data_IF_297361382041
#
_entry.id   IF_297361382041
#
_cell.length_a   1.000
_cell.length_b   1.000
_cell.length_c   1.000
_cell.angle_alpha   90.00
_cell.angle_beta   90.00
_cell.angle_gamma   90.00
#
_symmetry.space_group_name_H-M   'P 1'
#
loop_
_entity.id
_entity.type
_entity.pdbx_description
1 polymer ?
#
# COMPACT_ATOMS: atom_id res chain seq x y z
N UNK A 1 -2.71 79.69 27.51
CA UNK A 1 -1.75 79.66 27.18
C UNK A 1 -2.46 78.05 26.84
N UNK A 2 -2.02 78.65 24.91
CA UNK A 2 -2.56 77.44 23.85
C UNK A 2 -1.63 76.35 23.79
N UNK A 3 -1.52 75.10 23.66
CA UNK A 3 -1.19 74.00 22.75
C UNK A 3 -1.83 73.17 22.06
N UNK A 4 -2.13 73.65 21.04
CA UNK A 4 -2.96 72.55 19.93
C UNK A 4 -2.05 71.58 19.60
N UNK A 5 -2.54 69.90 19.62
CA UNK A 5 -1.57 68.98 19.41
C UNK A 5 -3.10 68.50 18.26
N UNK A 6 -2.50 68.69 17.19
CA UNK A 6 -2.71 68.00 15.67
C UNK A 6 -2.76 66.47 15.55
N UNK A 7 -3.53 65.49 15.64
CA UNK A 7 -3.12 63.98 15.40
C UNK A 7 -3.89 63.64 14.00
N UNK A 8 -2.88 63.27 13.05
CA UNK A 8 -2.53 63.22 12.17
C UNK A 8 -3.11 61.83 11.50
N UNK A 9 -4.34 61.72 11.57
CA UNK A 9 -5.07 60.20 10.74
C UNK A 9 -4.09 59.39 9.28
N UNK A 10 -2.92 58.75 10.15
CA UNK A 10 -2.42 57.94 8.50
C UNK A 10 -2.97 57.09 7.71
N UNK A 11 -3.64 56.82 6.84
CA UNK A 11 -4.64 55.90 6.45
C UNK A 11 -3.47 55.22 6.09
N UNK A 12 -3.70 53.78 6.11
CA UNK A 12 -3.10 52.70 6.03
C UNK A 12 -3.91 51.71 4.33
N UNK A 13 -3.22 52.37 3.42
CA UNK A 13 -4.14 51.24 2.33
C UNK A 13 -3.64 49.58 2.49
N UNK A 14 -4.59 48.86 2.82
CA UNK A 14 -4.34 47.37 2.50
C UNK A 14 -4.57 47.29 1.29
N UNK A 15 -2.96 46.72 0.24
CA UNK A 15 -3.50 46.27 -0.83
C UNK A 15 -3.29 44.65 -0.65
N UNK A 16 -4.40 44.42 -0.88
CA UNK A 16 -5.01 42.63 -1.45
C UNK A 16 -4.64 42.24 -2.37
N UNK A 17 -3.34 42.10 -2.50
CA UNK A 17 -2.86 41.21 -3.58
C UNK A 17 -3.19 39.91 -3.72
N UNK A 18 -4.33 39.72 -4.66
CA UNK A 18 -5.01 38.58 -4.83
C UNK A 18 -2.81 36.93 -5.10
N UNK A 19 -3.36 36.40 -3.50
CA UNK A 19 -2.74 35.04 -3.88
C UNK A 19 -3.88 33.98 -4.77
N UNK A 20 -3.05 34.12 -5.85
CA UNK A 20 -3.44 32.47 -6.93
C UNK A 20 -2.66 31.65 -6.09
N UNK A 21 -3.43 31.02 -5.10
CA UNK A 21 -2.62 29.54 -4.61
C UNK A 21 -3.05 28.40 -5.79
N UNK A 22 -1.68 28.53 -6.64
CA UNK A 22 -2.09 27.73 -7.91
C UNK A 22 -0.94 26.38 -6.80
N UNK A 23 -1.75 25.59 -6.16
CA UNK A 23 -1.74 24.85 -5.52
C UNK A 23 -2.34 23.61 -6.08
N UNK A 24 -0.73 22.94 -6.67
CA UNK A 24 -0.83 21.53 -7.26
C UNK A 24 -1.62 20.41 -7.26
N UNK A 25 -3.01 20.70 -8.25
CA UNK A 25 -3.31 19.75 -8.53
C UNK A 25 -2.47 18.69 -9.56
N UNK A 26 -2.05 17.23 -8.55
CA UNK A 26 -2.02 16.02 -8.90
C UNK A 26 -1.52 15.27 -8.04
N UNK A 27 -1.82 14.10 -7.92
CA UNK A 27 -1.09 12.61 -7.26
C UNK A 27 -1.78 11.96 -6.23
N UNK A 28 -2.84 12.40 -5.46
CA UNK A 28 -3.89 12.03 -4.73
C UNK A 28 -5.05 11.72 -5.41
N UNK A 29 -5.82 11.72 -6.60
CA UNK A 29 -6.96 11.38 -6.89
C UNK A 29 -6.85 10.52 -8.38
N UNK A 30 -6.20 9.59 -8.11
CA UNK A 30 -6.34 8.53 -9.29
C UNK A 30 -6.81 7.33 -8.63
N UNK A 31 -7.49 6.63 -7.24
CA UNK A 31 -7.42 5.61 -6.60
C UNK A 31 -9.26 5.23 -6.91
N UNK A 32 -9.68 5.75 -7.29
CA UNK A 32 -11.12 5.23 -7.13
C UNK A 32 -11.55 4.86 -8.56
N UNK A 33 -11.90 3.53 -8.89
CA UNK A 33 -12.78 2.98 -9.59
C UNK A 33 -12.18 2.73 -11.35
N UNK A 34 -11.16 1.83 -11.65
CA UNK A 34 -10.37 1.24 -12.86
C UNK A 34 -10.35 -0.25 -12.34
N UNK A 35 -11.03 -0.97 -12.08
CA UNK A 35 -10.92 -2.11 -11.07
C UNK A 35 -10.51 -3.18 -12.65
N UNK A 36 -9.80 -3.44 -12.57
CA UNK A 36 -9.22 -4.31 -13.87
C UNK A 36 -9.35 -5.86 -12.94
N UNK A 37 -9.53 -6.62 -14.13
CA UNK A 37 -9.76 -8.28 -13.62
C UNK A 37 -8.71 -9.20 -14.28
N UNK A 38 -8.57 -9.78 -13.22
CA UNK A 38 -8.02 -11.21 -13.34
C UNK A 38 -8.48 -12.35 -13.69
N UNK A 39 -8.52 -13.53 -14.30
CA UNK A 39 -8.97 -14.68 -14.88
C UNK A 39 -8.47 -16.12 -14.63
N UNK A 40 -7.85 -16.80 -13.46
CA UNK A 40 -7.18 -17.92 -13.90
C UNK A 40 -7.95 -19.51 -14.46
N UNK A 41 -7.77 -19.88 -15.69
CA UNK A 41 -7.71 -21.33 -16.45
C UNK A 41 -7.19 -21.99 -15.72
N UNK A 42 -7.66 -22.91 -15.11
CA UNK A 42 -7.42 -24.06 -13.94
C UNK A 42 -6.99 -25.37 -15.33
N UNK A 43 -7.60 -25.39 -15.98
CA UNK A 43 -7.03 -26.51 -17.08
C UNK A 43 -6.11 -26.29 -17.69
N UNK A 44 -5.95 -25.14 -18.72
CA UNK A 44 -4.78 -24.48 -19.19
C UNK A 44 -3.54 -23.74 -18.07
N UNK A 45 -3.81 -23.46 -17.15
CA UNK A 45 -2.64 -22.88 -16.21
C UNK A 45 -1.93 -21.63 -16.64
N UNK A 46 -3.12 -20.52 -17.05
CA UNK A 46 -3.10 -19.49 -17.67
C UNK A 46 -3.59 -18.69 -16.73
N UNK A 47 -3.27 -17.00 -17.17
CA UNK A 47 -3.61 -15.82 -16.36
C UNK A 47 -4.19 -15.35 -17.44
N UNK A 48 -5.46 -14.37 -17.78
CA UNK A 48 -6.03 -13.26 -18.52
C UNK A 48 -6.07 -12.00 -17.58
N UNK A 49 -5.53 -11.27 -17.93
CA UNK A 49 -5.71 -9.91 -17.30
C UNK A 49 -6.62 -8.79 -18.35
N UNK A 50 -7.49 -7.94 -17.79
CA UNK A 50 -7.92 -7.30 -18.62
C UNK A 50 -8.08 -5.81 -17.54
N UNK A 51 -7.47 -4.66 -18.40
CA UNK A 51 -7.92 -3.19 -17.46
C UNK A 51 -8.43 -2.20 -18.18
N UNK A 52 -9.08 -1.24 -17.89
CA UNK A 52 -9.77 0.05 -18.26
C UNK A 52 -8.25 0.65 -18.85
N UNK A 53 -8.74 1.69 -19.92
CA UNK A 53 -7.19 2.48 -20.45
C UNK A 53 -7.29 3.23 -19.07
N UNK A 54 -5.65 3.32 -19.29
CA UNK A 54 -5.07 4.76 -18.67
C UNK A 54 -3.74 5.23 -19.16
N UNK A 55 -2.95 6.41 -18.71
CA UNK A 55 -2.10 6.85 -19.36
C UNK A 55 -2.23 7.23 -20.58
N UNK A 56 -1.14 8.54 -21.27
CA UNK A 56 -1.70 9.10 -22.22
C UNK A 56 -0.99 8.80 -23.77
N UNK A 57 0.04 7.56 -23.42
CA UNK A 57 0.96 7.58 -24.75
C UNK A 57 1.98 6.09 -24.84
N UNK A 58 1.98 5.46 -25.76
CA UNK A 58 2.67 4.22 -25.76
C UNK A 58 2.25 2.82 -25.40
N UNK A 59 2.56 1.83 -24.96
CA UNK A 59 2.41 0.47 -24.85
C UNK A 59 2.07 0.75 -23.06
N UNK A 60 1.32 -0.46 -22.83
CA UNK A 60 1.10 -0.90 -21.34
C UNK A 60 2.99 -2.00 -21.18
N UNK A 61 3.00 -2.04 -20.51
CA UNK A 61 4.14 -2.62 -19.52
C UNK A 61 4.13 -3.84 -18.98
N UNK A 62 3.56 -4.89 -18.76
CA UNK A 62 3.17 -5.94 -18.20
C UNK A 62 4.61 -6.41 -17.47
N UNK A 63 4.41 -6.74 -16.15
CA UNK A 63 5.71 -7.19 -15.43
C UNK A 63 4.74 -8.26 -13.98
N UNK A 64 5.69 -9.08 -13.68
CA UNK A 64 4.90 -9.67 -12.53
C UNK A 64 6.12 -10.52 -11.63
N UNK A 65 5.54 -10.29 -10.57
CA UNK A 65 6.24 -10.29 -9.18
C UNK A 65 5.21 -11.47 -8.60
N UNK A 66 5.86 -11.85 -7.26
CA UNK A 66 5.17 -13.22 -6.55
C UNK A 66 4.29 -12.72 -5.62
N UNK A 67 4.45 -11.61 -4.96
CA UNK A 67 3.20 -10.64 -3.88
C UNK A 67 3.08 -9.41 -3.99
N UNK A 68 2.65 -8.70 -3.64
CA UNK A 68 2.62 -7.24 -3.87
C UNK A 68 3.68 -6.52 -4.10
N UNK A 69 4.59 -6.80 -2.85
CA UNK A 69 5.78 -5.95 -2.70
C UNK A 69 6.94 -6.62 -3.17
N UNK A 70 6.75 -7.78 -3.71
CA UNK A 70 8.33 -8.61 -4.60
C UNK A 70 9.59 -7.85 -4.92
N UNK A 71 10.29 -8.26 -4.44
CA UNK A 71 11.59 -7.65 -4.67
C UNK A 71 12.46 -7.69 -6.23
N UNK A 72 11.53 -8.62 -6.74
CA UNK A 72 12.03 -8.75 -8.22
C UNK A 72 10.08 -8.72 -9.37
N UNK A 73 10.62 -8.06 -10.20
CA UNK A 73 9.25 -8.24 -11.07
C UNK A 73 9.79 -8.75 -12.48
N UNK A 74 9.47 -9.25 -13.18
CA UNK A 74 10.14 -10.39 -14.26
C UNK A 74 9.05 -10.02 -15.54
N UNK A 75 9.40 -9.39 -16.22
CA UNK A 75 8.99 -8.34 -17.82
C UNK A 75 8.20 -9.70 -18.20
N UNK A 76 6.77 -9.72 -18.94
CA UNK A 76 6.37 -10.59 -18.93
C UNK A 76 6.05 -9.85 -21.31
N UNK A 77 6.98 -8.42 -21.26
CA UNK A 77 6.74 -7.72 -22.38
C UNK A 77 5.60 -6.41 -22.70
N UNK A 78 5.33 -5.64 -23.50
CA UNK A 78 4.59 -5.16 -23.97
C UNK A 78 2.88 -5.40 -24.69
N UNK A 79 2.18 -4.42 -24.61
CA UNK A 79 1.10 -4.38 -25.26
C UNK A 79 0.17 -2.92 -25.81
N UNK A 80 -0.40 -2.93 -26.91
CA UNK A 80 -0.99 -2.19 -26.70
C UNK A 80 -2.48 -1.98 -26.59
N UNK A 81 -2.89 -3.44 -26.18
CA UNK A 81 -4.50 -3.34 -26.24
C UNK A 81 -4.61 -3.55 -24.73
N UNK A 82 -5.64 -3.74 -24.44
CA UNK A 82 -6.34 -3.56 -22.79
C UNK A 82 -6.25 -4.50 -22.36
N UNK A 83 -5.86 -5.74 -22.59
CA UNK A 83 -5.46 -7.29 -22.51
C UNK A 83 -4.34 -8.09 -22.72
N UNK A 84 -4.35 -9.19 -21.64
CA UNK A 84 -2.29 -9.29 -21.76
C UNK A 84 -3.01 -11.40 -21.24
N UNK A 85 -2.42 -12.20 -21.84
CA UNK A 85 -2.34 -13.30 -21.70
C UNK A 85 -1.43 -14.14 -21.53
N UNK A 86 -1.19 -13.98 -19.92
CA UNK A 86 0.02 -15.13 -19.32
C UNK A 86 -0.39 -16.51 -19.61
N UNK A 87 0.52 -17.21 -19.88
CA UNK A 87 0.82 -18.87 -20.77
C UNK A 87 1.09 -19.04 -19.54
N UNK A 88 2.37 -19.06 -19.11
CA UNK A 88 3.50 -19.13 -17.57
C UNK A 88 3.29 -19.08 -16.52
N UNK A 89 2.23 -18.43 -15.81
CA UNK A 89 1.95 -17.53 -14.76
C UNK A 89 2.51 -18.94 -13.33
N UNK A 90 2.87 -18.27 -12.21
CA UNK A 90 3.99 -18.88 -11.35
C UNK A 90 2.92 -19.79 -10.95
N UNK A 91 3.58 -21.22 -10.24
CA UNK A 91 2.71 -22.44 -9.92
C UNK A 91 1.83 -21.92 -8.75
N UNK A 92 1.86 -21.52 -7.85
CA UNK A 92 0.36 -20.77 -7.08
C UNK A 92 -0.14 -20.21 -7.93
N UNK A 93 -1.49 -20.02 -8.56
CA UNK A 93 -2.35 -18.95 -8.96
C UNK A 93 -2.67 -18.06 -7.74
N UNK A 94 -2.30 -17.99 -6.35
CA UNK A 94 -2.07 -16.69 -5.57
C UNK A 94 -0.62 -15.98 -5.90
N UNK A 95 0.12 -16.26 -6.18
CA UNK A 95 1.65 -15.86 -6.14
C UNK A 95 1.85 -14.94 -7.50
N UNK A 96 0.75 -14.73 -8.30
CA UNK A 96 1.01 -13.85 -9.36
C UNK A 96 -0.06 -12.37 -9.30
N UNK A 97 1.16 -11.28 -8.93
CA UNK A 97 0.62 -10.10 -9.05
C UNK A 97 1.36 -9.12 -10.07
N UNK A 98 0.83 -8.76 -11.17
CA UNK A 98 0.93 -8.49 -12.48
C UNK A 98 1.16 -6.43 -12.20
N UNK A 99 2.15 -6.06 -12.23
CA UNK A 99 2.04 -4.61 -12.64
C UNK A 99 2.24 -3.96 -13.81
N UNK A 100 1.17 -3.57 -14.05
CA UNK A 100 0.44 -2.97 -15.31
C UNK A 100 0.62 -1.62 -15.29
N UNK A 101 1.80 -1.05 -16.04
CA UNK A 101 3.22 0.25 -16.16
C UNK A 101 2.40 1.01 -17.69
N UNK A 102 1.84 2.34 -17.57
CA UNK A 102 1.94 3.09 -18.62
C UNK A 102 2.53 4.58 -18.13
N UNK A 103 3.40 5.14 -18.84
CA UNK A 103 3.96 6.09 -18.52
C UNK A 103 4.77 6.06 -16.98
N UNK A 104 3.92 6.77 -16.14
CA UNK A 104 4.21 6.99 -14.81
C UNK A 104 3.37 6.13 -13.95
N UNK A 105 2.54 5.98 -14.69
CA UNK A 105 1.14 4.78 -14.17
C UNK A 105 1.31 3.55 -13.64
N UNK A 106 1.01 2.96 -12.35
CA UNK A 106 0.67 1.46 -12.25
C UNK A 106 -0.26 1.38 -12.09
N UNK A 107 -1.14 0.19 -12.34
CA UNK A 107 -1.94 -0.61 -11.60
C UNK A 107 -1.22 -2.24 -11.33
N UNK A 108 -1.76 -2.76 -10.08
CA UNK A 108 -0.91 -4.31 -9.96
C UNK A 108 -2.60 -4.68 -9.74
N UNK A 109 -2.59 -6.32 -10.14
CA UNK A 109 -3.82 -6.92 -10.64
C UNK A 109 -3.10 -7.98 -9.92
N UNK A 110 -4.06 -8.90 -8.99
CA UNK A 110 -3.86 -10.18 -8.48
C UNK A 110 -5.07 -11.04 -7.87
N UNK A 111 -5.11 -12.09 -8.16
CA UNK A 111 -6.15 -12.99 -7.65
C UNK A 111 -7.00 -12.41 -6.45
N UNK A 112 -5.89 -12.46 -5.49
CA UNK A 112 -6.07 -11.89 -4.22
C UNK A 112 -6.93 -10.79 -3.82
N UNK A 113 -6.57 -9.80 -4.44
CA UNK A 113 -6.94 -8.55 -4.31
C UNK A 113 -8.11 -8.72 -5.16
N UNK A 114 -8.33 -9.16 -6.07
CA UNK A 114 -10.20 -9.22 -6.97
C UNK A 114 -11.04 -9.67 -5.78
N UNK A 115 -10.55 -10.60 -5.26
CA UNK A 115 -11.36 -11.35 -4.26
C UNK A 115 -11.40 -11.01 -3.10
N UNK A 116 -10.49 -10.41 -2.32
CA UNK A 116 -10.14 -9.89 -1.18
C UNK A 116 -10.59 -8.28 -1.07
N UNK A 117 -10.28 -8.06 -1.81
CA UNK A 117 -10.58 -6.58 -1.36
C UNK A 117 -8.82 -5.43 -1.24
N UNK A 118 -8.71 -4.45 -1.39
CA UNK A 118 -8.03 -3.43 -1.27
C UNK A 118 -7.38 -2.97 0.37
N UNK A 119 -7.95 -3.71 0.90
CA UNK A 119 -8.11 -3.52 2.66
C UNK A 119 -7.43 -4.98 3.19
N UNK A 120 -7.28 -6.04 2.65
CA UNK A 120 -6.78 -6.91 2.37
C UNK A 120 -5.16 -7.30 2.41
N UNK A 121 -3.94 -7.66 2.86
CA UNK A 121 -2.66 -7.64 2.90
C UNK A 121 -2.35 -8.97 2.94
N UNK A 122 -1.83 -9.55 2.05
CA UNK A 122 -0.67 -10.49 1.88
C UNK A 122 0.45 -10.69 1.32
N UNK A 123 1.37 -10.74 2.52
CA UNK A 123 2.73 -10.71 2.95
C UNK A 123 3.54 -12.36 2.27
N UNK A 124 4.39 -12.61 2.03
CA UNK A 124 4.90 -13.70 1.22
C UNK A 124 6.42 -13.73 0.96
N UNK A 125 7.23 -14.19 2.52
CA UNK A 125 8.36 -14.13 2.50
C UNK A 125 8.77 -15.01 1.37
N UNK A 126 8.28 -15.58 0.47
CA UNK A 126 9.08 -16.57 -0.75
C UNK A 126 10.03 -15.17 -1.70
N UNK A 127 8.76 -14.32 -1.69
CA UNK A 127 9.45 -12.84 -2.87
C UNK A 127 9.77 -11.56 -2.07
N UNK A 128 9.79 -11.82 -1.01
CA UNK A 128 9.94 -10.13 0.10
C UNK A 128 11.05 -10.34 0.93
N UNK A 129 11.62 -8.86 1.04
CA UNK A 129 12.47 -8.79 2.75
C UNK A 129 11.58 -9.14 3.61
N UNK A 130 12.69 -9.29 4.71
CA UNK A 130 11.76 -9.68 5.91
C UNK A 130 11.24 -8.67 6.75
N UNK A 131 11.79 -7.14 6.29
CA UNK A 131 11.16 -6.13 7.35
C UNK A 131 10.13 -5.92 6.29
N UNK A 132 10.13 -5.87 4.94
CA UNK A 132 8.34 -5.53 4.49
C UNK A 132 6.97 -5.49 4.94
N UNK A 133 6.55 -6.46 5.47
CA UNK A 133 5.56 -6.02 5.98
C UNK A 133 5.39 -5.78 7.26
N UNK A 134 6.35 -5.46 8.36
CA UNK A 134 6.64 -4.42 9.26
C UNK A 134 6.43 -3.22 8.86
N UNK A 135 7.48 -2.73 7.70
CA UNK A 135 7.37 -1.37 7.21
C UNK A 135 6.52 -0.95 6.82
N UNK A 136 5.29 -1.82 5.99
CA UNK A 136 4.08 -1.61 5.39
C UNK A 136 3.06 -1.15 5.93
N UNK A 137 3.08 -2.35 7.42
CA UNK A 137 1.88 -2.19 8.78
C UNK A 137 2.03 -0.78 9.44
N UNK A 138 3.30 -0.78 9.80
CA UNK A 138 3.73 0.43 10.41
C UNK A 138 3.38 1.63 10.03
N UNK A 139 3.75 2.33 8.63
CA UNK A 139 3.32 2.83 7.67
C UNK A 139 1.75 3.40 7.64
N UNK A 140 1.01 2.10 7.79
CA UNK A 140 -0.83 2.14 7.67
C UNK A 140 -1.15 2.46 9.37
N UNK A 141 -0.43 2.72 10.49
CA UNK A 141 -0.91 2.83 11.47
C UNK A 141 -0.83 3.92 11.70
N UNK A 142 0.10 5.05 11.25
CA UNK A 142 -0.26 6.28 11.29
C UNK A 142 -1.70 7.01 10.55
N UNK A 143 -2.07 6.05 9.72
CA UNK A 143 -3.50 7.29 9.06
C UNK A 143 -4.21 6.43 9.43
N UNK A 144 -4.62 5.57 10.15
CA UNK A 144 -5.99 4.67 10.11
C UNK A 144 -7.01 5.57 11.62
N UNK A 145 -6.11 6.14 12.41
CA UNK A 145 -7.38 7.23 12.92
C UNK A 145 -7.61 8.38 12.80
N UNK A 146 -8.82 9.30 13.04
CA UNK A 146 -8.92 10.43 12.81
C UNK A 146 -8.20 11.71 13.60
N UNK A 147 -7.44 10.99 14.32
CA UNK A 147 -6.37 11.60 14.97
C UNK A 147 -4.94 11.07 15.14
N UNK A 148 -4.34 10.22 13.80
CA UNK A 148 -3.01 9.69 13.71
C UNK A 148 -3.02 8.19 14.29
N UNK A 149 -2.29 7.62 15.03
CA UNK A 149 -2.66 6.67 16.02
C UNK A 149 -3.71 6.01 17.02
N UNK A 150 -4.35 7.08 17.24
CA UNK A 150 -5.65 7.01 18.62
C UNK A 150 -6.53 6.49 17.48
N UNK A 151 -6.54 5.43 16.74
CA UNK A 151 -7.86 4.91 15.63
C UNK A 151 -8.84 4.75 16.32
N UNK A 152 -9.40 4.64 17.88
CA UNK A 152 -10.79 3.87 17.91
C UNK A 152 -11.82 4.24 17.59
N UNK A 153 -12.02 5.31 16.54
CA UNK A 153 -13.42 5.95 16.06
C UNK A 153 -13.58 5.63 14.62
N UNK A 154 -12.44 5.20 14.16
CA UNK A 154 -12.11 5.00 12.94
C UNK A 154 -12.64 4.25 12.38
N UNK A 155 -13.72 4.52 10.88
CA UNK A 155 -14.39 3.55 9.87
C UNK A 155 -13.57 2.93 9.09
N UNK A 156 -12.44 2.66 9.37
CA UNK A 156 -11.22 1.94 8.39
C UNK A 156 -10.99 0.29 9.02
N UNK A 157 -11.21 -0.56 7.54
CA UNK A 157 -10.62 -1.89 8.53
C UNK A 157 -9.37 -2.74 7.75
N UNK A 158 -8.86 -3.27 7.93
CA UNK A 158 -7.33 -3.86 7.28
C UNK A 158 -7.13 -5.19 7.95
N UNK A 159 -6.65 -5.99 7.12
CA UNK A 159 -6.12 -7.39 7.30
C UNK A 159 -4.69 -7.62 6.79
N UNK A 160 -4.03 -8.17 7.65
CA UNK A 160 -2.73 -8.24 7.34
C UNK A 160 -1.92 -9.83 7.66
N UNK A 161 -2.25 -10.71 6.61
CA UNK A 161 -2.02 -11.99 6.38
C UNK A 161 -0.33 -12.44 5.83
N UNK A 162 -0.14 -13.23 6.25
CA UNK A 162 1.48 -13.90 6.38
C UNK A 162 1.19 -15.15 5.97
N UNK A 163 1.89 -15.71 4.56
CA UNK A 163 1.79 -17.11 4.25
C UNK A 163 2.89 -17.66 4.96
N UNK A 164 2.83 -18.69 4.47
CA UNK A 164 3.55 -19.86 5.43
C UNK A 164 5.39 -19.58 4.94
N UNK A 165 6.41 -19.42 5.80
CA UNK A 165 7.23 -19.50 5.68
C UNK A 165 7.90 -20.84 5.12
N UNK A 166 9.12 -20.37 3.95
CA UNK A 166 9.58 -21.57 3.47
C UNK A 166 11.18 -21.50 3.87
N UNK A 167 11.93 -22.59 3.76
CA UNK A 167 13.29 -22.87 3.83
C UNK A 167 13.71 -22.12 5.10
N UNK A 168 13.43 -21.63 6.43
CA UNK A 168 13.59 -21.46 7.27
C UNK A 168 13.83 -19.67 7.62
N UNK A 169 12.94 -19.07 6.33
CA UNK A 169 12.88 -17.93 6.43
C UNK A 169 12.34 -17.16 7.67
N UNK A 170 12.26 -15.94 7.92
CA UNK A 170 11.02 -15.41 9.17
C UNK A 170 10.87 -14.13 8.62
N UNK A 171 9.69 -13.98 9.31
CA UNK A 171 9.29 -11.93 8.98
C UNK A 171 9.46 -11.22 10.33
N UNK A 172 10.37 -12.23 10.82
CA UNK A 172 11.06 -11.26 12.15
C UNK A 172 12.01 -10.94 11.45
N UNK A 173 12.63 -9.48 11.38
CA UNK A 173 13.59 -8.47 10.72
C UNK A 173 14.76 -9.01 12.05
N UNK A 174 14.59 -9.37 13.18
CA UNK A 174 15.49 -9.05 14.33
C UNK A 174 14.95 -7.97 15.06
N UNK A 175 15.77 -7.62 16.44
CA UNK A 175 15.33 -6.90 16.88
C UNK A 175 15.86 -7.02 18.65
N UNK A 176 15.71 -5.91 19.58
CA UNK A 176 15.92 -6.48 21.00
C UNK A 176 15.55 -5.52 21.75
N UNK A 177 15.13 -6.09 23.32
CA UNK A 177 14.42 -5.03 24.33
C UNK A 177 13.07 -5.24 23.99
N UNK A 178 12.22 -4.38 24.71
CA UNK A 178 10.71 -4.66 24.81
C UNK A 178 10.30 -4.36 23.37
N UNK A 179 9.13 -4.60 23.31
CA UNK A 179 8.41 -4.61 21.94
C UNK A 179 7.96 -3.30 21.93
N UNK A 180 7.73 -2.03 23.04
CA UNK A 180 7.51 -0.62 23.00
C UNK A 180 8.74 -0.07 22.60
N UNK A 181 10.04 -0.68 22.72
CA UNK A 181 10.93 0.44 22.06
C UNK A 181 11.80 0.04 20.36
N UNK A 182 12.56 1.15 20.04
CA UNK A 182 12.32 1.69 18.66
C UNK A 182 13.20 0.47 18.12
N UNK A 183 14.50 0.06 19.13
CA UNK A 183 15.37 -1.09 18.87
C UNK A 183 14.28 -2.82 19.10
N UNK A 184 13.15 -2.78 18.99
CA UNK A 184 12.47 -3.78 19.03
C UNK A 184 12.39 -4.75 17.60
N UNK A 185 12.08 -3.41 16.85
CA UNK A 185 11.43 -3.53 15.50
C UNK A 185 9.82 -4.41 15.39
N UNK A 186 9.00 -3.93 16.01
CA UNK A 186 7.89 -4.23 16.20
C UNK A 186 7.44 -4.00 15.57
N UNK A 187 6.22 -4.78 14.67
CA UNK A 187 5.14 -4.50 14.20
C UNK A 187 4.26 -3.79 14.85
N UNK A 188 3.39 -2.58 15.04
CA UNK A 188 2.58 -2.01 15.39
C UNK A 188 1.37 -1.93 14.40
N UNK A 189 0.55 -2.78 15.70
CA UNK A 189 -0.73 -2.63 15.75
C UNK A 189 -2.00 -2.20 16.12
N UNK A 190 -2.57 -1.30 15.03
CA UNK A 190 -3.76 -0.21 15.30
C UNK A 190 -4.83 -0.94 15.65
N UNK A 191 -5.98 0.14 15.70
CA UNK A 191 -7.26 -0.47 16.19
C UNK A 191 -7.87 -0.81 14.79
N UNK A 192 -8.73 -1.77 14.71
CA UNK A 192 -9.75 -2.39 13.54
C UNK A 192 -8.44 -3.26 12.61
N UNK A 193 -7.44 -3.80 12.96
CA UNK A 193 -6.60 -4.34 12.18
C UNK A 193 -6.69 -5.46 12.78
N UNK A 194 -7.08 -6.83 12.03
CA UNK A 194 -6.47 -7.95 11.75
C UNK A 194 -4.74 -8.60 11.62
N UNK A 195 -4.59 -9.44 12.09
CA UNK A 195 -3.46 -10.22 11.79
C UNK A 195 -3.59 -11.59 12.13
N UNK A 196 -3.16 -12.34 10.75
CA UNK A 196 -3.23 -14.06 11.35
C UNK A 196 -2.24 -14.91 10.20
N UNK A 197 -1.77 -15.59 10.24
CA UNK A 197 -1.15 -16.71 9.94
C UNK A 197 -1.92 -17.60 8.72
N UNK A 198 -1.57 -17.57 7.56
CA UNK A 198 -2.09 -18.51 6.18
C UNK A 198 -0.87 -20.39 6.68
N UNK A 199 -0.60 -20.34 7.07
CA UNK A 199 0.06 -21.72 7.92
C UNK A 199 -1.11 -22.69 7.97
N UNK A 200 -0.90 -23.89 8.62
CA UNK A 200 -1.54 -25.15 8.51
C UNK A 200 -1.83 -24.91 9.98
N UNK A 201 -0.33 -24.75 10.56
CA UNK A 201 -0.06 -24.41 12.25
C UNK A 201 0.50 -23.29 12.34
N UNK A 202 0.21 -22.96 13.73
CA UNK A 202 0.82 -21.40 13.61
C UNK A 202 2.88 -21.13 14.07
N UNK A 203 2.81 -22.77 14.18
CA UNK A 203 4.93 -22.57 13.72
C UNK A 203 5.01 -22.77 12.18
N UNK A 204 4.04 -22.31 11.40
CA UNK A 204 4.50 -22.29 10.11
C UNK A 204 4.72 -20.85 9.41
N UNK A 205 3.98 -19.99 10.73
CA UNK A 205 4.04 -18.27 10.23
C UNK A 205 4.85 -17.81 11.41
N UNK A 206 6.60 -17.37 11.60
CA UNK A 206 7.43 -17.27 12.13
C UNK A 206 6.90 -15.42 11.98
N UNK A 207 6.37 -14.76 13.23
CA UNK A 207 6.57 -13.14 13.23
C UNK A 207 7.28 -12.94 14.11
N UNK A 208 8.19 -11.33 14.10
CA UNK A 208 9.10 -10.94 15.13
C UNK A 208 7.63 -10.54 15.93
N UNK A 209 8.20 -9.38 16.69
CA UNK A 209 7.69 -8.81 18.31
C UNK A 209 6.03 -7.94 18.19
N UNK A 210 5.31 -7.94 18.43
CA UNK A 210 3.78 -7.15 17.75
C UNK A 210 3.88 -6.28 19.29
N UNK A 211 3.71 -5.74 18.51
CA UNK A 211 3.41 -4.39 19.75
C UNK A 211 1.82 -2.99 19.66
N UNK A 212 1.45 -3.32 20.15
CA UNK A 212 0.07 -2.80 20.55
C UNK A 212 0.04 -1.40 21.37
N UNK A 213 -0.40 -0.30 21.13
CA UNK A 213 -0.07 0.69 21.98
C UNK A 213 -1.37 0.69 23.15
N UNK A 214 -0.65 0.92 24.26
CA UNK A 214 -1.93 1.37 25.49
C UNK A 214 -2.68 1.99 25.24
N UNK A 215 -3.96 2.29 25.48
CA UNK A 215 -4.94 2.95 24.40
C UNK A 215 -6.18 3.86 25.74
N UNK A 216 -5.53 3.74 27.52
CA UNK A 216 -6.04 4.27 28.35
C UNK A 216 -5.21 4.97 29.19
#
# INVERSE_FOLDING_TARGET
>A
MNVKRIAVFTTLAFMLCGVVTSYSMDLKKQANKTVGKIVYNKKKHSMTLSWPAFGSSGNYIISRGGSRSATDFVSLGSTSKLTFYDKRPNADKYENYYAITRDTITMILSLENQIFGDNMFFYDRKYEKAETARKEINSHFSTIGRAGSNGEWTTKRQAYYFKANVNGQTYDSGGYGSASSAEANSIELGFYSHIGGLGKVPSDVKLGSIFTRPHL
#
